data_IF_295391364457
#
_entry.id   IF_295391364457
#
_cell.length_a   1.000
_cell.length_b   1.000
_cell.length_c   1.000
_cell.angle_alpha   90.00
_cell.angle_beta   90.00
_cell.angle_gamma   90.00
#
_symmetry.space_group_name_H-M   'P 1'
#
loop_
_entity.id
_entity.type
_entity.pdbx_description
1 polymer ?
#
# COMPACT_ATOMS: atom_id res chain seq x y z
N UNK A 1 4.65 26.41 26.68
CA UNK A 1 4.29 26.19 25.91
C UNK A 1 3.39 27.02 24.79
N UNK A 2 2.97 28.55 26.05
CA UNK A 2 2.35 29.41 24.73
C UNK A 2 2.85 30.43 23.83
N UNK A 3 4.58 30.35 23.26
CA UNK A 3 4.88 31.21 22.76
C UNK A 3 5.26 30.46 21.25
N UNK A 4 4.25 29.00 21.37
CA UNK A 4 4.79 28.16 20.08
C UNK A 4 3.33 28.33 19.10
N UNK A 5 2.06 28.28 20.12
CA UNK A 5 0.82 28.78 19.50
C UNK A 5 0.69 29.98 19.08
N UNK A 6 1.59 31.30 19.24
CA UNK A 6 1.00 32.48 18.61
C UNK A 6 2.15 32.49 17.33
N UNK A 7 2.56 31.79 17.05
CA UNK A 7 3.77 31.83 15.60
C UNK A 7 2.67 31.51 14.68
N UNK A 8 2.73 32.23 13.24
CA UNK A 8 2.17 32.22 11.94
C UNK A 8 2.66 30.62 11.75
N UNK A 9 3.83 29.91 12.06
CA UNK A 9 4.23 28.76 11.91
C UNK A 9 3.95 27.63 12.51
N UNK A 10 3.30 27.87 13.81
CA UNK A 10 2.67 27.02 14.87
C UNK A 10 1.01 26.41 14.11
N UNK A 11 0.27 27.87 13.98
CA UNK A 11 -0.90 27.79 13.26
C UNK A 11 -0.76 27.37 11.85
N UNK A 12 -0.39 26.91 11.26
CA UNK A 12 0.46 26.20 9.43
C UNK A 12 0.57 24.93 10.06
N UNK A 13 1.32 24.59 10.90
CA UNK A 13 2.00 22.97 11.55
C UNK A 13 -0.05 22.25 11.95
N UNK A 14 -0.71 23.23 12.83
CA UNK A 14 -2.19 22.57 13.70
C UNK A 14 -2.94 22.42 11.91
N UNK A 15 -3.21 23.48 11.53
CA UNK A 15 -4.19 23.37 10.29
C UNK A 15 -3.82 22.06 9.48
N UNK A 16 -2.79 21.89 9.19
CA UNK A 16 -2.04 20.80 7.97
C UNK A 16 -2.64 19.70 8.55
N UNK A 17 -2.32 19.43 10.64
CA UNK A 17 -2.53 18.13 11.20
C UNK A 17 -3.73 17.97 11.37
N UNK A 18 -4.78 18.62 11.25
CA UNK A 18 -5.90 18.64 11.27
C UNK A 18 -6.55 18.50 9.82
N UNK A 19 -6.06 18.51 8.76
CA UNK A 19 -6.46 18.34 7.24
C UNK A 19 -6.16 16.91 7.27
N UNK A 20 -4.89 16.18 7.67
CA UNK A 20 -4.70 14.95 7.22
C UNK A 20 -5.56 14.27 7.84
N UNK A 21 -5.82 14.87 9.65
CA UNK A 21 -6.35 13.66 10.01
C UNK A 21 -7.74 13.64 9.50
N UNK A 22 -8.52 14.78 9.05
CA UNK A 22 -9.78 14.80 8.40
C UNK A 22 -10.16 13.72 6.65
N UNK A 23 -8.84 13.89 6.18
CA UNK A 23 -8.45 13.23 5.10
C UNK A 23 -8.43 11.57 4.99
N UNK A 24 -8.14 11.38 6.67
CA UNK A 24 -7.57 9.92 7.17
C UNK A 24 -8.97 9.13 7.68
N UNK A 25 -9.97 10.01 8.55
CA UNK A 25 -11.08 10.03 8.44
C UNK A 25 -12.11 9.62 7.55
N UNK A 26 -12.40 10.30 6.29
CA UNK A 26 -13.04 10.14 5.03
C UNK A 26 -12.61 8.78 4.54
N UNK A 27 -11.26 8.66 3.63
CA UNK A 27 -10.71 7.34 4.01
C UNK A 27 -11.36 6.52 4.49
N UNK A 28 -10.92 6.38 5.91
CA UNK A 28 -11.50 4.98 6.68
C UNK A 28 -13.21 4.63 6.70
N UNK A 29 -13.62 5.97 6.65
CA UNK A 29 -15.54 5.73 6.72
C UNK A 29 -16.04 5.27 5.45
N UNK A 30 -15.13 5.60 4.07
CA UNK A 30 -15.28 5.31 2.65
C UNK A 30 -15.60 4.27 2.60
N UNK A 31 -14.05 3.52 2.63
CA UNK A 31 -13.58 2.33 2.92
C UNK A 31 -14.44 0.91 3.81
N UNK A 32 -14.74 1.50 4.83
CA UNK A 32 -15.96 1.28 5.76
C UNK A 32 -17.41 0.43 5.25
N UNK A 33 -17.78 1.65 4.76
CA UNK A 33 -19.35 2.14 4.13
C UNK A 33 -19.14 1.24 2.87
N UNK A 34 -18.55 1.18 1.83
CA UNK A 34 -18.21 0.09 0.55
C UNK A 34 -17.72 -1.48 1.20
N UNK A 35 -16.93 -1.48 2.21
CA UNK A 35 -16.73 -2.73 2.62
C UNK A 35 -18.22 -3.44 3.21
N UNK A 36 -19.24 -2.47 3.90
CA UNK A 36 -20.66 -3.39 4.10
C UNK A 36 -21.53 -3.29 3.49
N UNK A 37 -21.60 -2.28 2.41
CA UNK A 37 -22.68 -2.43 1.18
C UNK A 37 -23.10 -3.51 1.24
N UNK A 38 -24.24 -4.33 0.66
CA UNK A 38 -24.59 -5.78 0.53
C UNK A 38 -24.74 -6.15 -0.69
N UNK A 39 -24.51 -4.92 -1.54
CA UNK A 39 -24.55 -5.65 -2.87
C UNK A 39 -22.70 -5.55 -3.12
N UNK A 40 -21.68 -5.11 -2.51
CA UNK A 40 -20.79 -5.16 -3.07
C UNK A 40 -19.86 -6.39 -2.01
N UNK A 41 -20.40 -6.89 -0.90
CA UNK A 41 -20.01 -8.32 0.07
C UNK A 41 -20.62 -9.09 -1.28
N UNK A 42 -21.88 -9.04 -1.81
CA UNK A 42 -22.20 -10.13 -2.35
C UNK A 42 -21.57 -9.99 -3.77
N UNK A 43 -21.30 -9.34 -4.64
CA UNK A 43 -20.24 -9.01 -5.33
C UNK A 43 -18.62 -9.65 -5.58
N UNK A 44 -18.57 -9.41 -4.34
CA UNK A 44 -16.90 -9.53 -3.78
C UNK A 44 -17.03 -11.15 -3.18
N UNK A 45 -17.75 -11.87 -2.68
CA UNK A 45 -18.31 -13.21 -2.29
C UNK A 45 -18.08 -14.31 -3.61
N UNK A 46 -19.49 -13.61 -4.44
CA UNK A 46 -19.28 -14.10 -6.10
C UNK A 46 -18.09 -14.15 -6.48
N UNK A 47 -17.28 -13.27 -6.44
CA UNK A 47 -16.03 -13.09 -7.23
C UNK A 47 -15.30 -14.09 -6.79
N UNK A 48 -15.16 -13.71 -5.38
CA UNK A 48 -14.20 -15.00 -4.44
C UNK A 48 -15.12 -16.21 -4.75
N UNK A 49 -16.03 -16.92 -4.76
CA UNK A 49 -16.47 -18.31 -5.25
C UNK A 49 -16.00 -18.30 -6.64
N UNK A 50 -16.26 -17.61 -7.52
CA UNK A 50 -15.63 -18.10 -9.05
C UNK A 50 -13.97 -18.13 -9.02
N UNK A 51 -13.37 -17.38 -8.36
CA UNK A 51 -12.06 -17.68 -7.99
C UNK A 51 -11.42 -18.87 -7.50
N UNK A 52 -12.09 -19.19 -6.50
CA UNK A 52 -11.97 -20.86 -5.84
C UNK A 52 -12.29 -21.84 -6.95
N UNK A 53 -13.48 -21.37 -7.84
CA UNK A 53 -14.07 -23.14 -8.50
C UNK A 53 -12.90 -22.83 -9.75
N UNK A 54 -12.29 -21.49 -10.13
CA UNK A 54 -11.61 -21.16 -11.29
C UNK A 54 -10.14 -22.03 -10.45
N UNK A 55 -10.05 -22.00 -9.39
CA UNK A 55 -8.37 -23.02 -8.66
C UNK A 55 -8.65 -24.25 -8.58
N UNK A 56 -9.75 -24.35 -8.86
CA UNK A 56 -9.77 -26.16 -8.93
C UNK A 56 -10.14 -26.73 -10.03
N UNK A 57 -10.21 -25.81 -11.14
CA UNK A 57 -10.01 -26.51 -12.76
C UNK A 57 -8.75 -26.17 -13.11
N UNK A 58 -7.68 -26.05 -12.64
CA UNK A 58 -5.57 -25.47 -13.03
C UNK A 58 -5.48 -26.78 -12.43
N UNK A 59 -5.60 -27.85 -12.52
CA UNK A 59 -4.93 -28.76 -12.08
C UNK A 59 -4.70 -29.50 -13.72
N UNK A 60 -3.97 -29.01 -14.85
CA UNK A 60 -4.08 -30.01 -15.98
C UNK A 60 -4.47 -28.61 -17.31
N UNK A 61 -4.19 -27.51 -17.86
CA UNK A 61 -4.35 -27.05 -18.52
C UNK A 61 -2.58 -25.97 -18.39
N UNK A 62 -2.28 -25.87 -19.82
CA UNK A 62 -1.05 -24.56 -20.27
C UNK A 62 -1.63 -23.54 -19.62
N UNK A 63 -0.63 -22.84 -19.59
CA UNK A 63 -0.39 -21.20 -19.27
C UNK A 63 -0.60 -20.86 -20.89
N UNK A 64 -1.73 -20.42 -21.63
CA UNK A 64 -1.96 -19.69 -22.19
C UNK A 64 -3.49 -18.92 -22.08
N UNK A 65 -3.37 -17.68 -21.14
CA UNK A 65 -4.63 -16.58 -21.32
C UNK A 65 -4.44 -15.69 -20.73
N UNK A 66 -3.35 -14.70 -21.66
CA UNK A 66 -3.58 -13.16 -21.46
C UNK A 66 -5.40 -12.83 -21.22
N UNK A 67 -5.31 -12.56 -19.84
CA UNK A 67 -6.78 -11.99 -20.29
C UNK A 67 -6.52 -10.57 -20.58
N UNK A 68 -6.54 -10.54 -22.20
CA UNK A 68 -6.96 -9.60 -22.60
C UNK A 68 -7.97 -8.44 -22.54
N UNK A 69 -7.48 -7.36 -21.41
CA UNK A 69 -8.66 -6.60 -21.30
C UNK A 69 -9.21 -5.35 -22.17
N UNK A 70 -8.22 -5.49 -22.83
CA UNK A 70 -9.01 -5.09 -24.18
C UNK A 70 -10.17 -5.38 -24.74
N UNK A 71 -11.15 -6.40 -24.26
CA UNK A 71 -11.78 -7.06 -24.83
C UNK A 71 -13.10 -6.76 -23.48
N UNK A 72 -12.85 -5.93 -22.21
CA UNK A 72 -13.95 -5.47 -21.58
C UNK A 72 -15.37 -5.23 -21.49
N UNK A 73 -15.04 -4.16 -22.76
CA UNK A 73 -15.90 -3.75 -23.61
C UNK A 73 -17.01 -4.47 -24.68
N UNK A 74 -16.81 -5.59 -25.20
CA UNK A 74 -17.25 -6.47 -25.61
C UNK A 74 -18.09 -7.67 -25.39
N UNK A 75 -19.33 -7.66 -25.05
CA UNK A 75 -20.12 -8.79 -25.02
C UNK A 75 -20.17 -9.11 -26.37
N UNK A 76 -21.15 -10.41 -26.07
CA UNK A 76 -21.52 -11.37 -26.64
C UNK A 76 -22.85 -10.75 -27.60
N UNK A 77 -23.77 -10.22 -26.51
CA UNK A 77 -24.78 -9.30 -26.82
C UNK A 77 -24.36 -7.53 -27.81
N UNK A 78 -23.63 -7.70 -27.34
CA UNK A 78 -23.21 -6.10 -27.76
C UNK A 78 -22.66 -6.19 -29.54
N UNK A 79 -22.02 -7.22 -29.75
CA UNK A 79 -21.90 -7.65 -31.11
C UNK A 79 -22.90 -7.83 -32.19
N UNK A 80 -23.78 -8.67 -31.30
CA UNK A 80 -25.31 -9.37 -32.08
C UNK A 80 -25.93 -8.19 -32.38
N UNK A 81 -25.92 -6.78 -31.23
CA UNK A 81 -26.74 -6.08 -31.27
C UNK A 81 -26.21 -4.37 -32.46
N UNK A 82 -25.25 -4.59 -32.37
CA UNK A 82 -24.10 -3.56 -33.41
C UNK A 82 -24.44 -4.36 -34.81
N UNK A 83 -24.22 -5.77 -35.44
CA UNK A 83 -25.01 -6.53 -36.56
C UNK A 83 -26.03 -6.34 -37.05
N UNK A 84 -26.99 -6.22 -36.20
CA UNK A 84 -28.17 -5.97 -36.38
C UNK A 84 -28.73 -4.36 -36.67
N UNK A 85 -28.49 -3.53 -35.92
CA UNK A 85 -28.17 -2.35 -35.82
C UNK A 85 -29.14 -1.66 -37.11
N UNK A 86 -27.98 -1.33 -38.02
CA UNK A 86 -28.12 -1.13 -39.33
C UNK A 86 -29.41 -1.40 -39.88
N UNK A 87 -29.54 -2.75 -39.83
CA UNK A 87 -30.89 -3.40 -40.78
C UNK A 87 -32.24 -2.90 -40.07
N UNK A 88 -31.88 -3.03 -38.47
CA UNK A 88 -33.17 -2.34 -37.87
C UNK A 88 -33.64 -1.35 -37.66
N UNK A 89 -32.71 -0.06 -38.09
CA UNK A 89 -32.59 1.35 -38.60
C UNK A 89 -33.35 1.87 -39.20
N UNK A 90 -33.08 0.95 -40.65
CA UNK A 90 -33.44 0.75 -42.20
C UNK A 90 -34.98 0.14 -41.98
N UNK A 91 -35.30 -0.75 -41.41
CA UNK A 91 -36.72 -1.19 -41.43
C UNK A 91 -37.51 -0.28 -40.81
N UNK A 92 -37.34 0.15 -39.11
CA UNK A 92 -37.46 1.36 -38.82
C UNK A 92 -38.31 2.39 -39.53
N UNK A 93 -37.34 3.19 -40.40
CA UNK A 93 -37.24 4.59 -41.14
C UNK A 93 -37.93 4.25 -42.50
N UNK A 94 -38.13 2.87 -43.21
CA UNK A 94 -38.93 2.34 -44.09
C UNK A 94 -39.87 2.53 -43.53
N UNK A 95 -40.90 2.09 -42.47
CA UNK A 95 -41.97 1.64 -41.45
C UNK A 95 -42.28 3.09 -41.14
N UNK A 96 -41.81 4.27 -40.95
CA UNK A 96 -41.68 5.50 -40.77
C UNK A 96 -42.54 6.32 -42.72
N UNK A 97 -41.41 5.78 -43.12
CA UNK A 97 -41.98 6.64 -44.69
C UNK A 97 -42.87 6.06 -45.21
N UNK A 98 -43.84 4.65 -45.19
CA UNK A 98 -44.06 4.24 -45.42
C UNK A 98 -45.46 4.64 -44.70
N UNK A 99 -45.67 4.44 -43.76
CA UNK A 99 -46.68 5.39 -42.69
C UNK A 99 -47.22 6.89 -42.50
N UNK A 100 -45.70 6.78 -43.06
CA UNK A 100 -46.12 8.73 -43.50
C UNK A 100 -46.80 8.90 -44.69
N UNK A 101 -46.27 8.37 -45.61
CA UNK A 101 -47.09 7.94 -47.18
C UNK A 101 -48.31 8.15 -47.36
N UNK A 102 -48.67 6.90 -46.11
CA UNK A 102 -49.98 6.25 -46.13
C UNK A 102 -51.01 7.33 -45.41
N UNK A 103 -50.80 8.31 -44.46
CA UNK A 103 -51.53 9.42 -43.96
C UNK A 103 -51.29 10.68 -44.67
N UNK A 104 -50.99 10.75 -45.54
CA UNK A 104 -50.57 11.73 -46.39
C UNK A 104 -52.29 12.26 -46.25
N UNK A 105 -52.47 13.67 -46.45
CA UNK A 105 -53.61 14.56 -46.79
C UNK A 105 -53.89 14.12 -48.66
N UNK A 106 -54.89 13.08 -49.16
CA UNK A 106 -54.83 12.83 -50.18
C UNK A 106 -55.67 11.60 -50.57
N UNK A 107 -54.74 10.32 -50.03
CA UNK A 107 -54.49 9.01 -50.47
C UNK A 107 -55.61 7.92 -49.55
N UNK A 108 -55.45 7.79 -48.35
CA UNK A 108 -56.29 7.09 -47.28
C UNK A 108 -57.25 7.17 -46.36
N UNK A 109 -58.34 6.63 -46.34
CA UNK A 109 -59.49 6.59 -45.54
C UNK A 109 -59.13 6.25 -44.11
N UNK A 110 -57.60 6.34 -43.43
CA UNK A 110 -57.73 6.56 -42.27
C UNK A 110 -58.38 7.99 -41.23
N UNK A 111 -59.68 8.03 -41.45
CA UNK A 111 -60.53 9.19 -40.53
C UNK A 111 -60.36 8.84 -39.21
N UNK A 112 -59.09 8.31 -38.83
CA UNK A 112 -58.89 8.79 -37.52
C UNK A 112 -58.02 9.51 -37.14
N UNK A 113 -58.21 11.15 -36.45
CA UNK A 113 -56.95 12.52 -36.27
C UNK A 113 -56.08 12.18 -35.53
N UNK A 114 -56.26 10.93 -34.51
CA UNK A 114 -54.82 10.93 -34.06
C UNK A 114 -53.80 10.03 -34.44
N UNK A 115 -53.98 9.63 -35.85
CA UNK A 115 -52.40 9.04 -36.24
C UNK A 115 -51.51 9.84 -36.39
N UNK A 116 -51.19 10.76 -36.95
CA UNK A 116 -50.64 11.90 -36.85
C UNK A 116 -49.87 12.47 -35.77
N UNK A 117 -50.73 12.51 -34.82
CA UNK A 117 -50.17 12.94 -33.61
C UNK A 117 -49.42 11.92 -32.85
N UNK A 118 -49.87 10.71 -33.18
CA UNK A 118 -49.30 9.08 -32.54
C UNK A 118 -47.70 8.78 -33.29
N UNK A 119 -47.75 9.29 -34.50
CA UNK A 119 -46.61 9.37 -35.38
C UNK A 119 -45.28 10.00 -35.22
N UNK A 120 -46.02 11.47 -34.80
CA UNK A 120 -44.70 12.17 -34.70
C UNK A 120 -44.33 12.14 -33.10
N UNK A 121 -45.38 11.26 -32.04
CA UNK A 121 -44.46 11.15 -30.64
C UNK A 121 -43.71 9.77 -30.70
N UNK A 122 -44.12 8.66 -31.92
CA UNK A 122 -43.46 7.53 -32.17
C UNK A 122 -41.64 8.24 -32.72
N UNK A 123 -41.73 9.15 -33.34
CA UNK A 123 -40.18 9.75 -34.32
C UNK A 123 -39.82 10.65 -32.93
N UNK A 124 -40.51 11.09 -32.09
CA UNK A 124 -39.52 11.73 -30.92
C UNK A 124 -39.03 10.71 -30.21
N UNK A 125 -40.24 9.93 -29.71
CA UNK A 125 -39.05 9.14 -28.58
C UNK A 125 -38.00 7.83 -29.37
N UNK A 126 -38.34 7.87 -30.55
CA UNK A 126 -36.98 7.06 -31.66
C UNK A 126 -35.80 8.12 -31.79
N UNK A 127 -36.30 9.24 -31.65
CA UNK A 127 -35.16 10.26 -32.02
C UNK A 127 -34.22 10.26 -30.84
N UNK A 128 -35.36 10.07 -29.53
CA UNK A 128 -34.66 10.25 -27.96
C UNK A 128 -33.97 9.13 -27.66
N UNK A 129 -33.89 8.08 -27.76
CA UNK A 129 -33.48 6.64 -28.30
C UNK A 129 -31.96 6.75 -28.72
N UNK A 130 -32.18 6.93 -30.56
CA UNK A 130 -31.13 7.39 -30.34
C UNK A 130 -30.07 8.44 -30.10
N UNK A 131 -30.32 9.45 -29.58
CA UNK A 131 -29.38 10.30 -28.62
C UNK A 131 -28.88 10.18 -27.75
N UNK A 132 -29.42 9.14 -26.93
CA UNK A 132 -29.27 7.99 -25.80
C UNK A 132 -28.23 7.01 -26.04
N UNK A 133 -28.32 6.44 -27.13
CA UNK A 133 -27.19 5.63 -27.62
C UNK A 133 -25.97 6.47 -27.86
N UNK A 134 -25.86 7.08 -28.25
CA UNK A 134 -24.64 7.59 -28.38
C UNK A 134 -24.52 8.64 -27.06
N UNK A 135 -24.83 9.62 -26.02
CA UNK A 135 -24.48 9.43 -25.22
C UNK A 135 -24.17 8.12 -24.57
N UNK A 136 -24.25 6.92 -24.10
CA UNK A 136 -23.88 5.77 -24.10
C UNK A 136 -22.63 5.44 -24.24
N UNK A 137 -22.64 5.28 -25.54
CA UNK A 137 -21.56 5.89 -26.04
C UNK A 137 -20.48 6.01 -25.54
N UNK A 138 -20.65 7.23 -25.83
CA UNK A 138 -19.28 8.24 -24.85
C UNK A 138 -18.91 7.83 -23.65
N UNK A 139 -19.98 7.51 -23.15
CA UNK A 139 -19.13 7.20 -21.43
C UNK A 139 -18.78 6.13 -21.33
N UNK A 140 -19.21 5.04 -22.15
CA UNK A 140 -18.41 3.80 -22.37
C UNK A 140 -17.23 3.98 -23.01
N UNK A 141 -16.87 4.78 -23.75
CA UNK A 141 -15.50 5.25 -24.26
C UNK A 141 -14.53 5.99 -23.27
N UNK A 142 -15.40 6.82 -21.89
CA UNK A 142 -14.80 7.37 -21.17
C UNK A 142 -14.87 6.17 -20.11
N UNK A 143 -15.05 5.45 -19.68
CA UNK A 143 -14.94 4.31 -18.72
C UNK A 143 -13.90 3.64 -19.47
N UNK A 144 -13.63 2.99 -20.48
CA UNK A 144 -12.74 2.33 -20.77
C UNK A 144 -11.86 3.53 -20.68
N UNK A 145 -11.22 4.64 -20.79
CA UNK A 145 -9.96 5.91 -20.60
C UNK A 145 -9.79 5.51 -19.13
N UNK A 146 -11.18 5.92 -18.46
CA UNK A 146 -10.39 5.74 -16.91
C UNK A 146 -9.87 3.98 -16.66
N UNK A 147 -10.72 3.22 -16.74
CA UNK A 147 -10.34 1.88 -16.49
C UNK A 147 -8.90 1.65 -16.63
N UNK A 148 -8.21 1.90 -17.72
CA UNK A 148 -6.77 1.87 -18.51
C UNK A 148 -5.84 3.11 -17.66
N UNK A 149 -6.72 4.23 -16.96
CA UNK A 149 -5.33 5.29 -16.52
C UNK A 149 -5.46 4.72 -15.08
N UNK A 150 -6.40 4.00 -14.64
CA UNK A 150 -6.18 2.97 -13.12
C UNK A 150 -5.41 2.16 -13.19
N UNK A 151 -5.46 1.69 -13.96
CA UNK A 151 -4.47 0.08 -14.26
C UNK A 151 -3.52 0.51 -14.67
N UNK A 152 -2.48 1.56 -15.05
CA UNK A 152 -1.66 2.20 -15.24
C UNK A 152 -1.24 2.27 -13.93
N UNK A 153 -1.74 3.31 -13.22
CA UNK A 153 -1.84 3.71 -11.88
C UNK A 153 -0.99 3.35 -11.06
N UNK A 154 -2.31 1.81 -10.55
CA UNK A 154 -2.08 0.70 -10.34
C UNK A 154 -0.91 -0.22 -10.23
N UNK A 155 -0.80 -0.67 -11.35
CA UNK A 155 0.78 -0.73 -11.62
C UNK A 155 2.23 0.16 -11.32
N UNK A 156 2.01 1.38 -11.33
CA UNK A 156 2.69 2.46 -10.87
C UNK A 156 2.95 2.63 -9.50
N UNK A 157 1.51 2.31 -8.44
CA UNK A 157 1.40 2.14 -7.32
C UNK A 157 2.52 0.83 -7.14
N UNK A 158 2.36 -0.59 -7.30
CA UNK A 158 2.83 -1.75 -7.09
C UNK A 158 4.56 -1.52 -7.62
N UNK A 159 4.66 -1.17 -8.38
CA UNK A 159 6.47 -0.88 -8.29
C UNK A 159 7.00 -0.06 -7.49
N UNK A 160 6.17 1.20 -7.14
CA UNK A 160 6.62 1.95 -6.66
C UNK A 160 6.77 1.62 -4.73
N UNK A 161 6.06 0.69 -4.40
CA UNK A 161 5.58 0.14 -3.10
C UNK A 161 7.13 -0.95 -3.12
N UNK A 162 7.14 -1.80 -4.11
CA UNK A 162 8.45 -2.72 -3.73
C UNK A 162 9.79 -2.14 -4.00
N UNK A 163 9.90 -0.77 -4.80
CA UNK A 163 11.39 0.19 -4.51
C UNK A 163 11.36 0.29 -3.14
N UNK A 164 10.24 0.89 -2.24
CA UNK A 164 10.35 1.54 -1.37
C UNK A 164 10.40 0.45 0.02
N UNK A 165 9.74 -0.54 -0.49
CA UNK A 165 10.34 -1.69 0.47
C UNK A 165 11.88 -2.03 0.48
N UNK A 166 12.45 -2.04 -0.74
CA UNK A 166 14.19 -2.39 -1.04
C UNK A 166 14.57 -1.18 -0.57
N UNK A 167 14.41 0.04 -0.76
CA UNK A 167 14.86 0.98 -0.06
C UNK A 167 15.12 0.88 1.02
N UNK A 168 13.77 0.57 1.91
CA UNK A 168 13.73 0.42 3.55
C UNK A 168 14.74 -0.46 4.43
N UNK A 169 14.60 -1.83 3.42
CA UNK A 169 15.73 -2.82 4.40
C UNK A 169 17.07 -2.54 3.60
N UNK A 170 17.65 -1.68 2.49
CA UNK A 170 18.62 -1.52 2.11
C UNK A 170 19.11 -0.48 3.45
N UNK A 171 18.43 0.54 3.52
CA UNK A 171 18.81 1.28 4.55
C UNK A 171 18.89 0.85 5.94
N UNK A 172 17.87 0.15 6.36
CA UNK A 172 18.05 -0.95 7.82
C UNK A 172 18.95 -1.91 8.03
N UNK A 173 19.78 -2.35 6.62
CA UNK A 173 20.94 -2.89 7.13
C UNK A 173 21.94 -1.89 6.90
N UNK A 174 21.63 -1.19 5.93
CA UNK A 174 23.29 -0.25 6.57
C UNK A 174 23.67 0.39 7.80
N UNK A 175 22.55 1.08 8.16
CA UNK A 175 22.47 1.21 9.74
C UNK A 175 22.63 -0.06 10.63
N UNK A 176 22.48 -1.50 10.31
CA UNK A 176 23.04 -2.40 11.27
C UNK A 176 24.14 -2.34 11.45
N UNK A 177 24.75 -2.00 10.32
CA UNK A 177 26.42 -2.41 9.77
C UNK A 177 26.81 -1.63 10.06
N UNK A 178 26.70 -0.30 10.29
CA UNK A 178 27.72 0.86 10.58
C UNK A 178 27.38 0.77 12.25
N UNK A 179 25.99 0.61 13.08
CA UNK A 179 25.97 0.33 14.34
C UNK A 179 27.09 -0.65 14.92
N UNK A 180 27.09 -1.99 14.00
CA UNK A 180 27.86 -2.79 14.36
C UNK A 180 29.60 -2.12 14.46
N UNK A 181 29.79 -2.01 13.04
CA UNK A 181 31.16 -1.25 12.94
C UNK A 181 31.52 -0.03 13.93
N UNK A 182 30.41 0.51 14.29
CA UNK A 182 31.00 1.09 15.43
C UNK A 182 30.97 0.65 16.93
N UNK A 183 30.28 -0.04 17.05
CA UNK A 183 30.53 -1.12 18.33
C UNK A 183 31.89 -1.96 18.68
N UNK A 184 32.21 -2.34 16.86
CA UNK A 184 33.49 -2.95 17.08
C UNK A 184 34.58 -1.84 17.29
N UNK A 185 34.37 -0.95 16.46
CA UNK A 185 35.88 0.02 16.87
C UNK A 185 35.58 0.38 18.03
N UNK A 186 34.50 0.59 19.07
CA UNK A 186 34.29 0.89 21.02
C UNK A 186 35.11 0.14 21.34
N UNK A 187 35.09 -1.38 20.76
CA UNK A 187 35.43 -2.23 21.80
C UNK A 187 37.31 -2.48 21.47
N UNK A 188 37.40 -2.53 20.52
CA UNK A 188 39.22 -1.79 19.79
C UNK A 188 39.86 -0.79 20.39
N UNK A 189 38.80 -0.07 20.97
CA UNK A 189 39.41 1.32 22.15
C UNK A 189 39.45 0.74 22.87
N UNK A 190 38.63 -0.15 23.66
CA UNK A 190 38.70 -0.80 24.98
C UNK A 190 39.79 -1.64 25.04
N UNK A 191 40.13 -2.53 24.13
CA UNK A 191 40.89 -3.79 24.14
C UNK A 191 42.65 -3.17 24.26
N UNK A 192 42.74 -1.80 23.77
CA UNK A 192 43.67 -1.18 23.55
C UNK A 192 44.35 -0.32 24.90
N UNK A 193 42.95 0.08 25.62
CA UNK A 193 43.20 0.60 26.84
C UNK A 193 43.41 -0.08 27.61
N UNK A 194 43.14 -1.43 28.00
CA UNK A 194 43.45 -2.44 28.63
C UNK A 194 44.70 -3.24 28.15
N UNK A 195 45.55 -2.83 27.42
CA UNK A 195 46.93 -3.21 26.86
C UNK A 195 47.44 -2.79 28.28
N UNK A 196 48.65 -3.80 28.50
CA UNK A 196 49.64 -3.68 29.39
C UNK A 196 50.55 -2.38 29.78
N UNK A 197 50.39 -1.31 28.47
CA UNK A 197 51.29 -0.91 28.34
C UNK A 197 50.15 1.06 28.81
N UNK A 198 49.14 0.89 29.47
CA UNK A 198 48.39 1.36 29.86
C UNK A 198 47.80 1.60 31.12
N UNK A 199 48.75 1.92 32.28
CA UNK A 199 48.76 2.07 33.56
C UNK A 199 46.94 2.21 34.15
N UNK A 200 46.54 4.12 33.53
CA UNK A 200 45.21 4.11 33.78
C UNK A 200 44.49 3.80 33.39
N UNK A 201 44.55 2.81 32.47
CA UNK A 201 43.40 2.31 31.38
C UNK A 201 42.41 2.29 31.65
N UNK A 202 42.42 1.06 32.86
CA UNK A 202 41.00 0.48 33.52
C UNK A 202 40.29 2.11 34.87
N UNK A 203 40.85 3.13 34.86
CA UNK A 203 40.13 3.93 35.44
C UNK A 203 39.20 4.72 34.59
N UNK A 204 40.14 5.08 32.93
CA UNK A 204 39.91 5.61 32.21
C UNK A 204 38.02 5.01 31.16
N UNK A 205 38.20 3.56 31.03
CA UNK A 205 36.95 2.70 31.08
C UNK A 205 35.94 2.82 31.85
N UNK A 206 36.30 2.81 33.18
CA UNK A 206 35.27 3.21 34.05
C UNK A 206 34.32 4.53 33.76
N UNK A 207 34.94 5.31 33.44
CA UNK A 207 34.73 6.79 33.35
C UNK A 207 33.84 6.44 31.82
N UNK A 208 34.30 5.83 30.73
CA UNK A 208 33.81 5.58 29.77
C UNK A 208 32.63 4.81 29.46
N UNK A 209 32.13 3.80 30.53
CA UNK A 209 30.84 3.03 30.94
C UNK A 209 30.24 4.04 31.72
N UNK A 210 30.39 4.58 32.46
CA UNK A 210 29.49 5.72 33.25
C UNK A 210 28.73 6.91 32.34
N UNK A 211 29.58 7.23 31.62
CA UNK A 211 29.42 7.84 30.88
C UNK A 211 28.40 7.82 29.58
N UNK A 212 28.72 6.25 29.32
CA UNK A 212 27.31 5.51 28.16
C UNK A 212 26.13 5.34 28.79
N UNK A 213 26.76 4.78 30.05
CA UNK A 213 25.19 4.64 30.78
C UNK A 213 24.45 5.49 30.86
N UNK A 214 24.68 6.94 30.93
CA UNK A 214 23.75 8.25 31.47
C UNK A 214 23.34 8.27 29.57
N UNK A 215 23.96 7.96 28.57
CA UNK A 215 23.66 8.31 27.03
C UNK A 215 22.46 6.78 26.51
N UNK A 216 22.92 6.13 26.77
CA UNK A 216 22.15 4.48 26.56
C UNK A 216 22.33 3.43 27.34
N UNK A 217 21.64 2.96 28.25
CA UNK A 217 21.86 1.95 29.48
C UNK A 217 21.83 0.45 28.50
N UNK A 218 21.71 0.24 27.27
CA UNK A 218 22.33 -0.97 26.55
C UNK A 218 23.46 -1.17 25.83
N UNK A 219 24.33 0.02 25.68
CA UNK A 219 25.21 0.51 24.86
C UNK A 219 26.21 -0.72 25.59
N UNK A 220 26.92 -0.25 26.29
CA UNK A 220 27.54 -0.81 27.82
C UNK A 220 27.58 -2.49 27.22
N UNK A 221 26.29 -3.06 27.33
CA UNK A 221 26.07 -4.58 26.79
C UNK A 221 26.38 -5.04 25.43
N UNK A 222 25.81 -3.96 24.42
CA UNK A 222 26.17 -4.41 23.24
C UNK A 222 28.12 -4.28 23.08
N UNK A 223 28.42 -3.33 23.26
CA UNK A 223 30.09 -2.92 23.09
C UNK A 223 30.44 -4.66 23.78
N UNK A 224 29.96 -4.80 25.16
CA UNK A 224 30.84 -6.24 26.16
C UNK A 224 30.48 -7.20 25.05
N UNK A 225 29.86 -7.35 24.00
CA UNK A 225 29.82 -8.42 23.26
C UNK A 225 30.80 -8.73 22.11
N UNK A 226 31.40 -8.11 21.40
CA UNK A 226 32.63 -7.49 21.01
C UNK A 226 33.86 -7.15 21.75
N UNK A 227 34.38 -7.27 23.18
CA UNK A 227 35.19 -7.26 23.88
C UNK A 227 35.83 -8.72 23.70
N UNK A 228 37.33 -8.75 23.84
CA UNK A 228 38.05 -10.31 23.95
C UNK A 228 37.38 -10.80 25.73
N UNK A 229 37.26 -12.15 25.87
CA UNK A 229 36.60 -12.69 26.99
C UNK A 229 37.64 -12.48 28.22
N UNK A 230 39.04 -12.55 28.13
CA UNK A 230 40.16 -11.80 29.33
C UNK A 230 39.85 -10.46 29.56
N UNK A 231 39.58 -9.46 28.79
CA UNK A 231 39.35 -8.29 28.74
C UNK A 231 38.11 -8.03 29.90
N UNK A 232 37.35 -8.80 28.94
CA UNK A 232 35.28 -8.26 29.69
C UNK A 232 35.97 -8.67 31.08
N UNK A 233 36.59 -10.25 31.37
CA UNK A 233 36.78 -10.57 32.96
C UNK A 233 37.72 -9.34 33.33
N UNK A 234 38.38 -9.09 33.21
CA UNK A 234 39.10 -8.18 33.53
C UNK A 234 38.07 -6.72 34.24
N UNK A 235 37.58 -5.92 33.17
CA UNK A 235 36.46 -5.24 33.54
C UNK A 235 35.36 -5.21 34.50
N UNK A 236 34.73 -6.86 34.56
CA UNK A 236 33.97 -7.49 35.45
C UNK A 236 34.70 -6.85 36.68
N UNK A 237 36.39 -7.32 36.79
CA UNK A 237 36.64 -7.93 38.42
C UNK A 237 36.89 -6.24 38.87
N UNK A 238 37.13 -5.16 37.71
CA UNK A 238 37.49 -4.01 38.27
C UNK A 238 36.13 -3.46 38.97
N UNK A 239 35.15 -3.24 38.47
CA UNK A 239 33.88 -3.49 38.58
C UNK A 239 33.15 -4.21 39.81
N UNK A 240 33.61 -5.24 40.02
CA UNK A 240 33.42 -5.79 41.65
C UNK A 240 33.93 -5.76 42.74
N UNK A 241 35.66 -5.31 42.68
CA UNK A 241 36.35 -5.51 43.87
C UNK A 241 37.39 -4.66 43.61
N UNK A 242 37.51 -3.80 44.74
CA UNK A 242 38.57 -2.50 45.16
C UNK A 242 37.99 -1.45 45.44
N UNK A 243 39.06 -0.38 45.85
CA UNK A 243 38.10 0.57 46.11
C UNK A 243 36.97 1.82 45.56
N UNK A 244 37.39 1.32 44.53
CA UNK A 244 36.47 2.12 43.54
C UNK A 244 35.48 1.12 42.46
N UNK A 245 34.60 0.48 43.65
CA UNK A 245 33.77 -0.68 42.94
C UNK A 245 32.41 -0.26 42.52
N UNK A 246 32.17 -0.42 41.63
CA UNK A 246 30.51 -0.02 40.60
C UNK A 246 29.72 -1.29 40.31
N UNK A 247 29.19 -1.81 41.36
CA UNK A 247 28.23 -2.82 41.53
C UNK A 247 26.87 -2.37 40.32
N UNK A 248 26.70 -1.06 40.57
CA UNK A 248 25.37 -0.71 39.46
C UNK A 248 25.55 -0.73 38.31
N UNK A 249 27.12 0.15 37.40
CA UNK A 249 27.48 -0.75 36.94
C UNK A 249 27.35 -1.95 36.17
N UNK A 250 28.24 -2.84 37.03
CA UNK A 250 27.92 -4.15 36.72
C UNK A 250 26.94 -5.02 36.48
N UNK A 251 26.10 -4.87 37.44
CA UNK A 251 24.54 -4.78 37.06
C UNK A 251 23.38 -4.85 36.04
N UNK A 252 23.69 -3.71 35.27
CA UNK A 252 23.46 -2.79 34.70
C UNK A 252 23.88 -3.65 32.81
N UNK A 253 25.52 -4.17 32.99
CA UNK A 253 26.15 -5.01 31.85
C UNK A 253 25.38 -6.11 32.14
N UNK A 254 25.47 -6.88 32.74
CA UNK A 254 25.16 -8.55 33.06
C UNK A 254 23.67 -8.34 32.48
N UNK A 255 22.26 -7.64 33.17
CA UNK A 255 20.99 -7.93 32.91
C UNK A 255 20.83 -7.30 31.58
N UNK A 256 21.93 -6.54 30.61
CA UNK A 256 21.47 -6.31 29.44
C UNK A 256 22.16 -6.72 28.54
N UNK A 257 23.57 -7.51 29.03
CA UNK A 257 24.17 -8.43 27.74
C UNK A 257 23.19 -9.62 27.34
N UNK A 258 22.36 -10.12 28.52
CA UNK A 258 21.75 -11.55 28.77
C UNK A 258 20.55 -10.99 27.36
N UNK A 259 19.73 -9.52 27.40
CA UNK A 259 18.98 -9.09 27.02
C UNK A 259 19.40 -9.03 25.59
N UNK A 260 20.83 -8.61 24.80
CA UNK A 260 21.57 -8.42 23.75
C UNK A 260 21.65 -9.35 22.87
N UNK A 261 22.50 -10.91 23.67
CA UNK A 261 22.82 -11.67 23.10
C UNK A 261 21.61 -12.19 22.12
N UNK A 262 21.95 -12.46 20.89
CA UNK A 262 21.00 -12.84 19.89
C UNK A 262 21.12 -14.18 19.79
N UNK A 263 20.04 -15.46 19.73
CA UNK A 263 20.22 -16.93 20.23
C UNK A 263 20.88 -17.67 19.38
N UNK A 264 21.31 -16.98 18.97
CA UNK A 264 22.56 -17.73 18.03
C UNK A 264 23.81 -17.87 18.64
N UNK A 265 23.85 -17.34 19.26
CA UNK A 265 25.13 -16.90 20.36
C UNK A 265 25.01 -17.95 21.62
N UNK A 266 23.92 -18.81 21.43
CA UNK A 266 23.64 -19.50 22.43
C UNK A 266 23.77 -21.07 22.31
N UNK A 267 24.55 -21.25 21.46
CA UNK A 267 25.01 -22.77 21.01
C UNK A 267 26.32 -23.15 21.73
N UNK A 268 26.17 -23.82 22.97
CA UNK A 268 26.92 -24.61 23.37
C UNK A 268 27.97 -24.81 21.67
N UNK A 269 29.40 -24.50 21.27
CA UNK A 269 30.31 -25.92 21.17
C UNK A 269 30.47 -27.05 21.61
N UNK A 270 30.09 -27.98 21.16
CA UNK A 270 29.97 -29.02 21.37
C UNK A 270 31.43 -29.39 21.04
N UNK A 271 32.62 -29.56 22.48
CA UNK A 271 33.79 -30.14 22.39
C UNK A 271 34.64 -30.92 21.15
#
# INVERSE_FOLDING_TARGET
>A
MKKILSSRIGQVLISALVVVACLAGLTYWATNMIKNHPAIKDYLAAKAAQAAADANATVGGEETGKDDLNSTNVTEDKEVYEEKKSEQDKVIINAFSILNDSTAPGDLRFTNPKLPILMSELNDRWSYIKKREVELDELEAHVAEQLQSMQWHTNQITRNRIELDQSFDDRLNLIQEQEKARLQEMAQIYETLLSPGQPDGPEVIRQILRANMEQDVKLNAKVFQYISVTNQANIIRTLLSGADADTSLYQNIIENRQKTMTIDSIKPENN
#
